data_IF_538753171087
#
_entry.id   IF_538753171087
#
_cell.length_a   1.000
_cell.length_b   1.000
_cell.length_c   1.000
_cell.angle_alpha   90.00
_cell.angle_beta   90.00
_cell.angle_gamma   90.00
#
_symmetry.space_group_name_H-M   'P 1'
#
loop_
_entity.id
_entity.type
_entity.pdbx_description
1 polymer ?
#
# COMPACT_ATOMS: atom_id res chain seq x y z
N UNK A 1 -22.72 -6.78 0.12
CA UNK A 1 -21.61 -7.19 -0.53
C UNK A 1 -20.62 -6.66 -0.84
N UNK A 2 -19.50 -6.41 0.24
CA UNK A 2 -18.15 -5.68 -0.47
C UNK A 2 -17.80 -6.21 -1.68
N UNK A 3 -17.86 -5.44 -2.72
CA UNK A 3 -17.74 -5.34 -4.36
C UNK A 3 -16.02 -6.04 -4.66
N UNK A 4 -15.43 -6.76 -5.34
CA UNK A 4 -14.14 -6.93 -5.72
C UNK A 4 -14.08 -5.29 -6.64
N UNK A 5 -13.23 -4.51 -6.56
CA UNK A 5 -12.21 -3.69 -7.38
C UNK A 5 -11.69 -4.21 -8.24
N UNK A 6 -11.79 -4.19 -9.78
CA UNK A 6 -10.91 -4.65 -10.67
C UNK A 6 -10.05 -3.35 -11.39
N UNK A 7 -10.20 -2.77 -10.94
CA UNK A 7 -9.41 -1.28 -11.83
C UNK A 7 -8.32 -1.35 -12.04
N UNK A 8 -7.96 -1.11 -13.35
CA UNK A 8 -6.78 -1.55 -14.34
C UNK A 8 -5.61 -0.66 -13.60
N UNK A 9 -5.75 0.08 -12.31
CA UNK A 9 -4.52 0.90 -12.06
C UNK A 9 -4.35 0.96 -10.42
N UNK A 10 -3.23 1.58 -10.09
CA UNK A 10 -3.22 1.64 -8.87
C UNK A 10 -3.32 2.58 -7.46
N UNK A 11 -4.40 2.47 -7.07
CA UNK A 11 -4.91 3.83 -6.41
C UNK A 11 -6.62 4.27 -5.72
N UNK A 12 -6.79 5.22 -5.62
CA UNK A 12 -8.44 5.29 -5.01
C UNK A 12 -9.58 5.03 -6.73
N UNK A 13 -10.60 4.50 -6.41
CA UNK A 13 -11.22 4.56 -7.32
C UNK A 13 -11.68 5.67 -8.04
N UNK A 14 -12.11 5.56 -9.40
CA UNK A 14 -12.62 6.79 -9.86
C UNK A 14 -11.22 7.71 -10.40
N UNK A 15 -10.26 7.82 -10.45
CA UNK A 15 -8.96 8.11 -10.32
C UNK A 15 -8.91 9.16 -9.37
N UNK A 16 -9.73 9.51 -8.10
CA UNK A 16 -9.46 10.35 -6.89
C UNK A 16 -8.28 10.33 -6.61
N UNK A 17 -7.38 11.16 -6.20
CA UNK A 17 -5.99 11.37 -5.37
C UNK A 17 -6.21 10.68 -4.40
N UNK A 18 -5.15 10.34 -4.16
CA UNK A 18 -4.64 9.29 -3.23
C UNK A 18 -3.99 9.97 -2.43
N UNK A 19 -4.03 10.34 -0.99
CA UNK A 19 -2.98 10.73 0.10
C UNK A 19 -1.89 10.02 -0.37
N UNK A 20 -0.54 10.13 -0.04
CA UNK A 20 0.86 10.07 -0.11
C UNK A 20 0.97 9.23 1.52
N UNK A 21 1.24 7.86 1.44
CA UNK A 21 1.18 7.15 2.71
C UNK A 21 2.36 7.41 3.56
N UNK A 22 3.62 7.88 2.52
CA UNK A 22 5.05 8.43 3.48
C UNK A 22 5.36 9.50 3.69
N UNK A 23 4.20 10.38 3.71
CA UNK A 23 3.90 11.90 4.20
C UNK A 23 2.66 12.05 4.95
N UNK A 24 2.91 12.04 6.48
CA UNK A 24 2.31 12.83 7.44
C UNK A 24 1.61 13.77 7.65
N UNK A 25 2.66 14.62 7.16
CA UNK A 25 3.05 15.94 7.70
C UNK A 25 2.24 17.20 6.62
N UNK A 26 3.00 16.68 5.35
CA UNK A 26 2.13 17.25 4.35
C UNK A 26 0.88 16.79 3.53
N UNK A 27 -0.30 17.70 3.38
CA UNK A 27 -1.18 16.65 2.51
C UNK A 27 -0.99 16.59 1.14
N UNK A 28 0.04 16.07 0.68
CA UNK A 28 0.18 15.91 -0.75
C UNK A 28 -0.32 14.32 -1.13
N UNK A 29 -0.36 14.41 -2.56
CA UNK A 29 -1.15 13.44 -3.56
C UNK A 29 0.04 12.19 -4.22
N UNK A 30 -0.58 10.67 -4.46
CA UNK A 30 0.34 9.93 -4.75
C UNK A 30 -0.62 9.66 -5.96
N UNK A 31 0.08 8.57 -6.76
CA UNK A 31 -0.38 8.11 -8.03
C UNK A 31 -1.60 8.91 -8.81
N UNK A 32 -2.74 8.41 -9.25
CA UNK A 32 -2.71 6.71 -10.10
C UNK A 32 -1.55 6.22 -10.32
N UNK A 33 -0.89 4.56 -9.83
CA UNK A 33 0.05 4.02 -10.73
C UNK A 33 -0.77 2.92 -11.85
N UNK A 34 0.25 2.88 -13.56
CA UNK A 34 -0.58 2.19 -14.17
C UNK A 34 -0.25 0.77 -13.81
N UNK A 35 1.20 0.42 -13.37
CA UNK A 35 1.27 -0.53 -12.47
C UNK A 35 2.03 -0.55 -11.67
N UNK A 36 2.13 -2.29 -10.51
CA UNK A 36 3.36 -2.44 -9.99
C UNK A 36 4.75 -2.24 -9.86
N UNK A 37 5.18 -1.82 -11.07
CA UNK A 37 7.12 -1.27 -11.49
C UNK A 37 6.81 0.16 -11.48
N UNK A 38 5.79 1.38 -11.76
CA UNK A 38 5.73 2.81 -11.25
C UNK A 38 5.12 3.03 -9.97
N UNK A 39 4.57 2.05 -8.97
CA UNK A 39 4.19 2.22 -7.81
C UNK A 39 5.83 1.83 -6.97
N UNK A 40 6.37 0.43 -7.13
CA UNK A 40 7.63 0.38 -6.30
C UNK A 40 8.86 1.28 -6.46
N UNK A 41 8.81 2.20 -7.91
CA UNK A 41 10.07 2.83 -7.97
C UNK A 41 9.24 4.36 -7.29
N UNK A 42 8.30 4.44 -6.79
CA UNK A 42 7.91 5.61 -6.76
C UNK A 42 7.82 5.57 -5.38
N UNK A 43 7.61 4.01 -4.63
CA UNK A 43 7.79 4.10 -3.43
C UNK A 43 9.94 4.02 -2.96
N UNK A 44 10.34 3.54 -3.38
CA UNK A 44 11.98 3.34 -3.32
C UNK A 44 12.09 4.62 -3.47
N UNK A 45 11.64 5.57 -4.23
CA UNK A 45 12.46 6.98 -4.18
C UNK A 45 12.56 7.46 -2.99
N UNK A 46 11.47 7.41 -2.06
CA UNK A 46 10.57 8.17 -1.00
C UNK A 46 11.29 7.09 0.57
N UNK A 47 12.33 6.01 0.56
CA UNK A 47 12.61 5.41 1.14
C UNK A 47 14.18 6.19 1.65
N UNK A 48 14.03 6.94 3.03
CA UNK A 48 15.73 7.77 3.02
C UNK A 48 16.64 6.99 3.93
N UNK A 49 16.83 5.59 3.47
CA UNK A 49 17.54 4.44 4.00
C UNK A 49 18.90 4.35 3.42
N UNK A 50 19.83 3.43 4.01
CA UNK A 50 21.12 2.79 3.53
C UNK A 50 21.16 1.84 1.74
N UNK A 51 21.88 2.18 0.93
CA UNK A 51 21.53 1.76 -0.25
C UNK A 51 21.71 -0.13 -0.09
N UNK A 52 21.59 -0.76 0.71
CA UNK A 52 21.40 -2.27 1.35
C UNK A 52 20.04 -2.21 1.71
N UNK A 53 19.51 -1.68 2.62
CA UNK A 53 17.95 -1.53 2.81
C UNK A 53 17.04 -1.32 1.49
N UNK A 54 17.79 -0.51 0.77
CA UNK A 54 16.79 -0.37 -0.49
C UNK A 54 17.14 -1.07 -1.46
N UNK A 55 17.89 -2.28 -1.44
CA UNK A 55 18.64 -3.26 -2.06
C UNK A 55 17.54 -4.16 -1.50
N UNK A 56 17.40 -4.69 -0.64
CA UNK A 56 17.16 -5.46 0.44
C UNK A 56 15.14 -5.59 -0.35
N UNK A 57 14.95 -4.44 -0.17
CA UNK A 57 13.38 -3.72 -0.28
C UNK A 57 12.97 -4.23 -1.86
N UNK A 58 13.93 -3.61 -2.72
CA UNK A 58 13.71 -3.90 -4.25
C UNK A 58 13.52 -5.68 -4.86
N UNK A 59 14.42 -6.36 -3.80
CA UNK A 59 14.43 -7.81 -3.87
C UNK A 59 13.13 -8.57 -3.64
N UNK A 60 12.78 -7.53 -2.23
CA UNK A 60 11.44 -8.13 -1.09
C UNK A 60 10.58 -7.81 -2.96
N UNK A 61 10.30 -6.81 -3.55
CA UNK A 61 9.00 -6.03 -4.00
C UNK A 61 9.39 -7.02 -5.44
N UNK A 62 10.36 -7.61 -5.86
CA UNK A 62 10.36 -8.35 -7.01
C UNK A 62 9.99 -9.88 -6.64
N UNK A 63 10.08 -10.22 -5.70
CA UNK A 63 9.88 -11.45 -5.57
C UNK A 63 7.82 -11.72 -4.85
N UNK A 64 7.74 -10.72 -4.50
CA UNK A 64 6.23 -10.83 -4.31
C UNK A 64 5.18 -10.57 -5.74
N UNK A 65 5.87 -9.69 -6.64
CA UNK A 65 5.46 -10.07 -8.20
C UNK A 65 5.50 -11.39 -8.35
N UNK A 66 6.64 -11.81 -8.60
CA UNK A 66 6.72 -13.06 -9.26
C UNK A 66 6.03 -14.24 -8.53
N UNK A 67 5.68 -13.92 -7.68
CA UNK A 67 4.87 -15.15 -6.60
C UNK A 67 3.49 -14.50 -7.36
N UNK A 68 3.02 -13.15 -6.84
CA UNK A 68 1.70 -13.12 -7.61
C UNK A 68 1.21 -13.82 -9.14
N UNK A 69 2.12 -13.32 -9.87
CA UNK A 69 2.34 -14.05 -11.36
C UNK A 69 2.58 -15.37 -11.48
N UNK A 70 2.90 -16.12 -10.38
CA UNK A 70 2.99 -17.55 -10.26
C UNK A 70 1.29 -18.02 -9.63
N UNK A 71 0.91 -17.07 -9.46
CA UNK A 71 -0.46 -17.74 -8.54
C UNK A 71 -1.64 -16.78 -9.43
N UNK A 72 -1.52 -16.45 -10.71
CA UNK A 72 -2.50 -16.04 -11.90
C UNK A 72 -2.99 -15.18 -10.87
N UNK A 73 -2.42 -13.85 -10.22
CA UNK A 73 -3.21 -12.83 -9.36
C UNK A 73 -2.45 -11.62 -9.62
N UNK A 74 -1.37 -11.39 -10.49
CA UNK A 74 -1.11 -10.30 -11.04
C UNK A 74 -1.91 -9.90 -11.34
N UNK A 75 -1.41 -8.02 -11.50
CA UNK A 75 -2.77 -6.95 -11.16
C UNK A 75 -3.84 -7.17 -10.26
N UNK A 76 -4.08 -8.06 -9.52
CA UNK A 76 -5.16 -7.80 -8.09
C UNK A 76 -4.75 -6.96 -7.27
N UNK A 77 -5.27 -5.74 -7.52
CA UNK A 77 -5.13 -4.89 -6.56
C UNK A 77 -6.16 -5.47 -5.59
N UNK A 78 -5.94 -5.12 -3.89
CA UNK A 78 -6.50 -5.09 -2.50
C UNK A 78 -6.89 -4.06 -2.11
N UNK A 79 -7.99 -3.83 -1.52
CA UNK A 79 -8.04 -2.28 -0.36
C UNK A 79 -6.92 -2.89 0.88
N UNK A 80 -6.18 -1.61 0.44
CA UNK A 80 -5.36 -1.45 1.71
C UNK A 80 -5.61 -0.17 2.63
N UNK A 81 -5.28 -0.28 3.77
CA UNK A 81 -5.54 0.86 4.99
C UNK A 81 -4.52 2.08 4.38
N UNK A 82 -3.33 1.91 4.17
CA UNK A 82 -2.22 3.09 4.02
C UNK A 82 -1.79 3.55 5.14
N UNK A 83 -2.29 3.43 6.33
CA UNK A 83 -2.04 3.37 7.85
C UNK A 83 -2.25 2.59 8.86
N UNK A 84 -2.18 1.25 8.78
CA UNK A 84 -2.67 0.55 9.83
C UNK A 84 -1.89 0.70 10.36
N UNK A 85 -1.85 1.07 11.87
CA UNK A 85 -1.03 1.27 13.04
C UNK A 85 -1.83 1.45 14.02
N UNK A 86 -1.79 0.76 15.30
CA UNK A 86 -2.33 0.73 16.75
C UNK A 86 -3.10 1.60 17.14
N UNK A 87 -2.94 2.87 16.59
CA UNK A 87 -3.80 4.33 16.44
C UNK A 87 -4.70 4.42 16.17
N UNK A 88 -4.94 3.51 14.85
CA UNK A 88 -6.15 3.22 13.92
C UNK A 88 -7.04 1.86 14.31
N UNK A 89 -6.83 1.46 15.44
CA UNK A 89 -7.13 -0.15 15.67
C UNK A 89 -8.10 0.26 16.47
N UNK A 90 -9.28 -0.16 16.90
CA UNK A 90 -10.31 0.01 18.49
C UNK A 90 -10.49 -1.48 19.02
N UNK A 91 -10.25 -1.20 19.68
CA UNK A 91 -10.13 -2.64 20.54
C UNK A 91 -11.01 -2.74 21.98
N UNK A 92 -11.88 -3.31 22.26
CA UNK A 92 -12.81 -3.66 23.53
C UNK A 92 -12.61 -5.33 23.96
N UNK A 93 -12.69 -5.01 25.00
CA UNK A 93 -12.42 -6.45 25.92
C UNK A 93 -11.43 -7.57 25.08
N UNK A 94 -10.33 -6.97 24.85
CA UNK A 94 -9.32 -7.85 23.93
C UNK A 94 -9.89 -8.28 22.56
N UNK A 95 -11.01 -7.50 22.05
CA UNK A 95 -11.42 -8.40 20.84
C UNK A 95 -11.33 -6.48 20.19
N UNK A 96 -10.95 -6.80 18.62
CA UNK A 96 -11.07 -5.81 17.53
C UNK A 96 -12.52 -5.51 17.09
N UNK A 97 -12.44 -4.32 17.62
CA UNK A 97 -14.01 -3.50 17.64
C UNK A 97 -14.20 -2.75 16.07
N UNK A 98 -12.76 -2.45 15.59
CA UNK A 98 -13.16 -1.49 14.14
C UNK A 98 -11.76 -1.21 13.82
N UNK A 99 -11.29 -0.30 12.79
CA UNK A 99 -10.48 0.20 11.92
C UNK A 99 -11.31 1.37 11.31
N UNK A 100 -10.21 2.91 11.52
CA UNK A 100 -10.87 4.06 11.52
C UNK A 100 -9.87 4.92 10.83
N UNK A 101 -9.92 5.88 9.96
CA UNK A 101 -9.08 6.71 9.59
C UNK A 101 -9.05 6.13 8.00
N UNK A 102 -9.45 6.02 7.40
CA UNK A 102 -9.16 5.67 5.63
C UNK A 102 -8.89 6.19 4.84
N UNK A 103 -8.45 7.75 5.55
CA UNK A 103 -8.29 8.55 4.69
C UNK A 103 -7.39 8.44 3.32
N UNK A 104 -6.57 7.81 3.70
CA UNK A 104 -4.88 6.84 3.40
C UNK A 104 -4.76 5.83 1.82
N UNK A 105 -6.44 5.36 2.48
CA UNK A 105 -7.24 3.78 1.23
C UNK A 105 -7.12 4.23 -0.10
N UNK A 106 -6.53 2.33 -0.41
CA UNK A 106 -7.02 2.77 -2.00
C UNK A 106 -6.67 1.02 -2.43
N UNK A 107 -6.64 1.01 -3.42
CA UNK A 107 -6.54 -0.38 -4.26
C UNK A 107 -5.18 -0.72 -4.91
N UNK A 108 -4.30 -1.33 -3.98
CA UNK A 108 -2.67 -1.81 -4.09
C UNK A 108 -2.58 -3.12 -4.04
N UNK A 109 -1.42 -3.35 -4.31
CA UNK A 109 -0.72 -4.81 -4.40
C UNK A 109 -0.99 -4.94 -3.22
N UNK A 110 -0.88 -6.55 -2.85
CA UNK A 110 -1.26 -7.51 -1.59
C UNK A 110 -0.14 -7.34 -0.81
N UNK A 111 1.08 -6.57 -1.22
CA UNK A 111 2.22 -6.79 -0.24
C UNK A 111 2.32 -5.15 0.27
N UNK A 112 1.64 -4.21 -0.38
CA UNK A 112 1.44 -2.75 -0.15
C UNK A 112 1.66 -2.40 1.61
N UNK A 113 0.27 -3.05 2.38
CA UNK A 113 0.26 -2.79 2.97
C UNK A 113 1.49 -2.99 4.63
N UNK A 114 2.46 -4.08 4.31
CA UNK A 114 3.47 -4.79 4.87
C UNK A 114 4.84 -3.30 4.75
N UNK A 115 4.59 -3.22 3.16
CA UNK A 115 5.72 -2.22 3.00
C UNK A 115 5.41 -0.83 3.91
N UNK A 116 3.86 -0.32 3.74
CA UNK A 116 3.49 0.60 5.08
C UNK A 116 4.18 0.83 6.03
N UNK A 117 3.22 -0.32 6.64
CA UNK A 117 3.36 -0.47 8.08
C UNK A 117 5.29 -0.55 8.04
N UNK A 118 6.13 -0.99 7.63
CA UNK A 118 7.61 -1.40 7.59
C UNK A 118 8.19 -0.17 7.92
N UNK A 119 7.55 1.18 6.86
CA UNK A 119 8.15 2.14 7.23
C UNK A 119 7.44 3.05 8.05
N UNK A 120 6.59 2.75 8.52
CA UNK A 120 5.95 3.84 9.46
C UNK A 120 5.75 3.37 11.09
N UNK A 121 6.65 2.72 11.66
CA UNK A 121 6.86 1.83 12.78
C UNK A 121 8.45 2.70 12.97
#
# INVERSE_FOLDING_TARGET
IMRSCTQPYIGRPGNQPTYNVYDRLEQNYMGPFEDEEAFDTWCLDRVKESDFTIRRMRRFLEKSRAKAKAAGTENRFVLTHGDLSPRNIMVENGQLTGIVDWERSGFFPEYAEYAFAMKLG
#
